data_IF_561097154918
#
_entry.id   IF_561097154918
#
_cell.length_a   1.000
_cell.length_b   1.000
_cell.length_c   1.000
_cell.angle_alpha   90.00
_cell.angle_beta   90.00
_cell.angle_gamma   90.00
#
_symmetry.space_group_name_H-M   'P 1'
#
loop_
_entity.id
_entity.type
_entity.pdbx_description
1 polymer ?
#
# COMPACT_ATOMS: atom_id res chain seq x y z
N UNK A 1 -20.50 23.33 14.45
CA UNK A 1 -20.77 23.63 12.85
C UNK A 1 -19.39 23.74 12.05
N UNK A 2 -18.66 23.12 11.55
CA UNK A 2 -17.37 23.38 10.68
C UNK A 2 -18.28 24.48 8.84
N UNK A 3 -18.24 25.47 9.49
CA UNK A 3 -18.86 26.35 8.22
C UNK A 3 -17.30 26.68 7.17
N UNK A 4 -16.85 25.93 6.16
CA UNK A 4 -15.89 26.21 5.45
C UNK A 4 -16.45 27.65 4.68
N UNK A 5 -16.03 28.52 5.03
CA UNK A 5 -16.40 29.75 4.18
C UNK A 5 -15.20 29.69 2.73
N UNK A 6 -16.15 29.39 1.81
CA UNK A 6 -14.98 29.71 0.71
C UNK A 6 -14.76 31.18 -0.24
N UNK A 7 -13.71 31.36 0.41
CA UNK A 7 -13.32 32.92 -0.60
C UNK A 7 -13.43 32.66 -1.63
N UNK A 8 -13.78 33.37 -2.62
CA UNK A 8 -13.70 33.23 -4.20
C UNK A 8 -12.22 33.62 -4.37
N UNK A 9 -11.84 33.14 -5.46
CA UNK A 9 -11.12 33.41 -6.99
C UNK A 9 -10.25 31.43 -7.12
N UNK A 10 -10.86 30.85 -8.40
CA UNK A 10 -10.35 30.26 -9.25
C UNK A 10 -10.62 29.73 -10.41
N UNK A 11 -9.90 29.72 -10.96
CA UNK A 11 -10.70 28.98 -12.50
C UNK A 11 -11.00 27.57 -11.93
N UNK A 12 -12.23 26.99 -12.63
CA UNK A 12 -12.81 25.82 -12.25
C UNK A 12 -13.63 25.51 -13.49
N UNK A 13 -13.01 23.74 -13.95
CA UNK A 13 -13.80 23.31 -14.62
C UNK A 13 -15.27 22.89 -14.76
N UNK A 14 -15.78 23.16 -15.64
CA UNK A 14 -17.43 23.08 -16.22
C UNK A 14 -18.12 22.03 -15.37
N UNK A 15 -17.50 20.95 -15.50
CA UNK A 15 -17.60 19.75 -15.10
C UNK A 15 -17.85 19.42 -13.70
N UNK A 16 -16.97 19.80 -12.83
CA UNK A 16 -17.23 19.69 -11.56
C UNK A 16 -18.89 20.49 -10.73
N UNK A 17 -19.01 20.72 -11.64
CA UNK A 17 -20.54 21.58 -11.01
C UNK A 17 -21.22 20.70 -10.38
N UNK A 18 -21.53 19.47 -10.19
CA UNK A 18 -22.52 18.59 -9.16
C UNK A 18 -21.45 19.03 -7.74
N UNK A 19 -20.32 18.62 -7.61
CA UNK A 19 -19.57 18.54 -6.61
C UNK A 19 -19.41 19.97 -5.63
N UNK A 20 -19.94 21.31 -6.27
CA UNK A 20 -20.10 22.46 -5.12
C UNK A 20 -21.09 22.51 -5.28
N UNK A 21 -22.52 22.01 -5.55
CA UNK A 21 -23.67 21.66 -4.66
C UNK A 21 -23.79 20.87 -3.68
N UNK A 22 -24.38 21.49 -2.30
CA UNK A 22 -24.48 21.11 -1.08
C UNK A 22 -25.87 20.56 -0.98
N UNK A 23 -26.11 19.51 -1.71
CA UNK A 23 -27.79 19.31 -1.66
C UNK A 23 -27.68 18.05 -1.24
N UNK A 24 -26.89 18.01 -0.32
CA UNK A 24 -26.62 16.49 0.63
C UNK A 24 -27.68 16.45 2.04
N UNK A 25 -28.34 15.36 1.79
CA UNK A 25 -29.85 15.39 3.23
C UNK A 25 -29.03 14.74 4.27
N UNK A 26 -28.16 13.34 3.67
CA UNK A 26 -27.52 12.91 4.27
C UNK A 26 -26.45 12.77 5.21
N UNK A 27 -26.55 13.42 7.05
CA UNK A 27 -25.30 13.49 7.68
C UNK A 27 -24.57 12.24 7.63
N UNK A 28 -22.89 12.41 7.31
CA UNK A 28 -22.06 11.34 7.85
C UNK A 28 -21.47 11.42 8.96
N UNK A 29 -22.20 10.01 9.38
CA UNK A 29 -22.04 9.89 11.28
C UNK A 29 -21.13 9.43 11.54
N UNK A 30 -20.11 10.24 12.84
CA UNK A 30 -19.20 10.09 13.54
C UNK A 30 -18.55 8.20 13.47
N UNK A 31 -18.02 8.03 12.77
CA UNK A 31 -17.11 6.41 13.00
C UNK A 31 -16.64 6.07 14.16
N UNK A 32 -17.48 5.48 14.84
CA UNK A 32 -17.08 4.93 16.21
C UNK A 32 -15.58 3.99 15.89
N UNK A 33 -15.42 3.95 15.28
CA UNK A 33 -13.74 2.85 14.90
C UNK A 33 -12.69 4.12 13.95
N UNK A 34 -11.59 4.08 14.46
CA UNK A 34 -10.41 4.73 13.69
C UNK A 34 -9.94 4.15 12.44
N UNK A 35 -10.13 4.58 11.51
CA UNK A 35 -9.69 4.41 10.12
C UNK A 35 -8.38 3.88 9.71
N UNK A 36 -8.48 2.43 9.82
CA UNK A 36 -7.14 1.98 9.30
C UNK A 36 -6.62 2.64 8.13
N UNK A 37 -5.12 2.38 7.97
CA UNK A 37 -4.46 2.94 6.53
C UNK A 37 -4.10 1.45 6.05
N UNK A 38 -3.58 1.36 4.28
CA UNK A 38 -4.02 -0.21 3.89
C UNK A 38 -3.11 -0.71 3.81
N UNK A 39 -1.51 -0.51 4.15
CA UNK A 39 -0.74 -1.05 4.93
C UNK A 39 -0.82 -1.94 6.19
N UNK A 40 -1.94 -1.29 6.70
CA UNK A 40 -2.42 -2.21 7.78
C UNK A 40 -3.00 -3.18 7.71
N UNK A 41 -3.73 -3.28 6.63
CA UNK A 41 -4.61 -4.28 6.27
C UNK A 41 -3.89 -5.23 5.25
N UNK A 42 -2.84 -4.82 4.66
CA UNK A 42 -2.60 -5.71 3.02
C UNK A 42 -1.23 -6.25 3.82
N UNK A 43 -0.66 -7.32 3.66
CA UNK A 43 1.22 -7.78 3.61
C UNK A 43 1.84 -7.08 2.70
N UNK A 44 3.38 -6.91 3.01
CA UNK A 44 4.04 -6.94 1.79
C UNK A 44 4.14 -7.81 0.81
N UNK A 45 3.70 -9.07 0.46
CA UNK A 45 3.47 -9.82 -0.28
C UNK A 45 1.80 -9.54 -1.05
N UNK A 46 1.14 -9.35 0.10
CA UNK A 46 -0.27 -9.12 -0.60
C UNK A 46 -0.24 -7.61 -1.74
N UNK A 47 0.76 -6.93 -1.32
CA UNK A 47 0.68 -5.99 -2.07
C UNK A 47 1.57 -6.01 -3.33
N UNK A 48 2.88 -6.91 -3.16
CA UNK A 48 2.99 -7.61 -4.65
C UNK A 48 2.47 -8.22 -5.22
N UNK A 49 1.81 -9.06 -5.14
CA UNK A 49 0.33 -9.80 -5.30
C UNK A 49 -0.88 -8.99 -6.02
N UNK A 50 -0.61 -7.80 -5.41
CA UNK A 50 -1.35 -6.55 -6.33
C UNK A 50 -1.32 -5.62 -7.26
N UNK A 51 0.21 -5.46 -6.80
CA UNK A 51 1.00 -4.73 -7.53
C UNK A 51 1.24 -5.34 -9.58
N UNK A 52 1.05 -6.73 -9.32
CA UNK A 52 1.32 -7.56 -10.39
C UNK A 52 0.54 -8.76 -10.02
N UNK A 53 -0.39 -8.28 -10.77
CA UNK A 53 -1.44 -9.21 -10.57
C UNK A 53 -1.70 -10.65 -11.63
N UNK A 54 -0.95 -10.34 -12.68
CA UNK A 54 -0.26 -11.48 -13.95
C UNK A 54 0.49 -12.54 -13.50
N UNK A 55 1.44 -11.95 -12.33
CA UNK A 55 2.57 -13.01 -11.79
C UNK A 55 2.17 -14.00 -10.74
N UNK A 56 2.38 -14.91 -11.41
CA UNK A 56 1.71 -15.88 -10.55
C UNK A 56 2.32 -16.27 -9.33
N UNK A 57 3.58 -16.54 -9.05
CA UNK A 57 4.21 -16.99 -7.97
C UNK A 57 5.51 -15.36 -6.96
N UNK A 58 4.70 -14.16 -7.41
CA UNK A 58 5.37 -12.84 -6.80
C UNK A 58 4.92 -12.77 -5.35
N UNK A 59 6.20 -12.55 -4.67
CA UNK A 59 6.17 -12.12 -3.21
C UNK A 59 6.84 -11.15 -2.89
N UNK A 60 6.83 -11.22 -1.74
CA UNK A 60 8.18 -9.77 -0.93
C UNK A 60 9.07 -10.29 -0.84
N UNK A 61 10.40 -9.62 -0.91
CA UNK A 61 11.55 -10.29 -0.62
C UNK A 61 12.77 -9.22 0.31
N UNK A 62 12.28 -10.36 1.80
CA UNK A 62 12.74 -9.25 2.78
C UNK A 62 14.19 -9.11 2.59
N UNK A 63 15.30 -9.85 2.17
CA UNK A 63 16.55 -9.56 2.16
C UNK A 63 17.21 -7.91 1.29
N UNK A 64 15.95 -7.54 0.53
CA UNK A 64 16.21 -5.92 0.31
C UNK A 64 15.65 -5.26 0.93
N UNK A 65 14.90 -5.42 2.21
CA UNK A 65 14.85 -4.42 3.35
C UNK A 65 13.52 -3.71 2.78
N UNK A 66 13.53 -2.61 3.37
CA UNK A 66 12.47 -1.11 2.71
C UNK A 66 12.56 -0.19 3.27
N UNK A 67 13.19 0.22 2.94
CA UNK A 67 14.08 1.74 2.90
C UNK A 67 13.40 2.60 1.35
N UNK A 68 12.98 3.82 2.20
CA UNK A 68 12.13 4.96 1.43
C UNK A 68 10.78 4.19 0.75
N UNK A 69 10.27 3.21 1.71
CA UNK A 69 9.06 2.29 1.70
C UNK A 69 9.16 1.80 0.28
N UNK A 70 10.43 1.20 -0.53
CA UNK A 70 10.22 0.49 -1.58
C UNK A 70 10.45 -0.50 -1.14
N UNK A 71 9.23 -1.54 -2.10
CA UNK A 71 9.89 -3.16 -1.20
C UNK A 71 10.33 -3.72 -2.47
N UNK A 72 10.95 -4.53 -2.75
CA UNK A 72 11.43 -5.55 -4.16
C UNK A 72 10.54 -7.01 -4.28
N UNK A 73 9.78 -7.19 -5.42
CA UNK A 73 8.58 -8.40 -5.67
C UNK A 73 9.48 -9.27 -5.88
N UNK A 74 9.56 -11.09 -5.75
CA UNK A 74 10.37 -11.57 -6.68
C UNK A 74 9.13 -11.88 -8.23
N UNK A 75 10.36 -12.05 -9.24
CA UNK A 75 9.53 -12.01 -10.48
C UNK A 75 10.05 -13.52 -11.13
N UNK A 76 8.47 -14.01 -11.29
CA UNK A 76 9.37 -15.51 -12.22
C UNK A 76 9.74 -15.32 -13.63
N UNK A 77 10.96 -15.80 -13.83
CA UNK A 77 11.35 -15.22 -15.14
C UNK A 77 10.75 -16.37 -16.26
N UNK A 78 10.52 -17.45 -15.53
CA UNK A 78 9.81 -18.21 -16.32
C UNK A 78 8.85 -18.20 -17.06
N UNK A 79 7.63 -17.21 -16.41
CA UNK A 79 7.10 -16.41 -17.34
C UNK A 79 7.21 -15.84 -18.72
N UNK A 80 8.31 -15.70 -18.88
CA UNK A 80 9.36 -14.93 -19.89
C UNK A 80 9.78 -15.26 -20.29
N UNK A 81 10.19 -16.14 -20.44
CA UNK A 81 11.44 -17.43 -21.08
C UNK A 81 12.76 -16.91 -20.15
N UNK A 82 12.85 -15.92 -19.46
CA UNK A 82 13.98 -15.17 -18.77
C UNK A 82 13.94 -15.69 -17.42
N UNK A 83 15.44 -15.38 -16.73
CA UNK A 83 15.91 -15.39 -15.33
C UNK A 83 14.93 -14.80 -14.76
N UNK A 84 14.98 -15.51 -12.99
CA UNK A 84 14.37 -14.98 -12.41
C UNK A 84 14.95 -13.71 -11.56
N UNK A 85 14.14 -12.94 -11.29
CA UNK A 85 14.53 -11.46 -10.92
C UNK A 85 13.34 -10.69 -9.94
N UNK A 86 13.43 -9.59 -9.61
CA UNK A 86 12.32 -8.66 -8.83
C UNK A 86 12.33 -7.14 -9.54
N UNK A 87 11.57 -7.12 -9.02
CA UNK A 87 10.55 -5.51 -9.37
C UNK A 87 10.52 -4.95 -8.20
N UNK A 88 10.80 -3.40 -7.96
CA UNK A 88 9.84 -2.79 -6.93
C UNK A 88 8.52 -2.20 -6.98
N UNK A 89 8.30 -1.92 -5.75
CA UNK A 89 6.72 -1.62 -5.54
C UNK A 89 7.00 -0.09 -4.23
N UNK A 90 6.53 0.80 -4.21
CA UNK A 90 5.97 1.77 -3.43
C UNK A 90 4.72 0.99 -2.38
N UNK A 91 5.27 0.52 -1.37
CA UNK A 91 4.47 0.25 0.09
C UNK A 91 3.18 0.95 0.14
N UNK A 92 2.12 0.52 0.21
CA UNK A 92 0.95 1.28 1.24
C UNK A 92 1.37 1.91 2.52
N UNK A 93 0.57 3.41 2.60
CA UNK A 93 0.54 4.01 3.76
C UNK A 93 0.27 2.66 5.14
N UNK A 94 0.96 2.77 6.37
CA UNK A 94 0.92 1.99 7.42
C UNK A 94 1.08 0.80 7.52
N UNK A 95 2.15 0.25 6.40
CA UNK A 95 2.95 -0.70 6.61
C UNK A 95 4.55 -0.58 7.46
N UNK A 96 4.78 -1.43 7.89
CA UNK A 96 5.95 -1.34 8.15
C UNK A 96 6.97 -1.42 7.91
N UNK A 97 7.90 -0.42 8.01
CA UNK A 97 9.42 -0.07 7.62
C UNK A 97 10.43 -0.10 8.68
N UNK A 98 11.64 -0.01 7.96
CA UNK A 98 12.88 -0.38 8.89
C UNK A 98 12.59 -1.40 10.11
N UNK A 99 13.67 -1.30 10.73
CA UNK A 99 14.01 -2.23 12.14
C UNK A 99 13.23 -1.86 13.44
N UNK A 100 13.02 -0.65 13.34
CA UNK A 100 12.38 0.42 14.93
C UNK A 100 11.06 0.85 14.91
N UNK A 101 9.97 -0.22 14.03
CA UNK A 101 8.80 -0.12 14.22
C UNK A 101 8.31 0.97 13.35
N UNK A 102 8.77 1.51 12.77
CA UNK A 102 8.63 2.96 11.41
C UNK A 102 7.10 2.64 10.88
N UNK A 103 6.52 3.29 10.02
CA UNK A 103 5.56 3.24 8.86
C UNK A 103 5.63 3.93 7.87
N UNK A 104 5.06 3.51 7.16
CA UNK A 104 4.78 3.87 5.63
C UNK A 104 3.96 5.21 5.37
N UNK A 105 4.10 6.12 5.05
CA UNK A 105 3.67 7.46 5.15
C UNK A 105 3.95 8.34 3.91
N UNK A 106 2.65 7.99 2.67
CA UNK A 106 3.60 8.95 1.32
C UNK A 106 4.23 9.04 1.04
N UNK A 107 5.22 7.69 0.88
CA UNK A 107 6.45 7.02 0.23
C UNK A 107 7.85 7.25 1.48
N UNK A 108 7.35 7.83 2.47
CA UNK A 108 8.94 7.93 3.58
C UNK A 108 8.33 7.15 5.05
N UNK A 109 10.13 6.49 5.25
CA UNK A 109 9.37 5.54 6.43
C UNK A 109 9.57 6.73 7.88
N UNK A 110 8.63 6.67 8.52
CA UNK A 110 8.10 7.66 9.40
C UNK A 110 7.99 7.20 10.92
N UNK A 111 8.87 7.31 12.15
CA UNK A 111 8.48 7.24 13.39
C UNK A 111 6.84 7.49 13.48
N UNK A 112 5.75 6.76 13.95
CA UNK A 112 4.18 7.16 14.39
C UNK A 112 4.58 7.01 15.59
N UNK A 113 3.50 7.69 16.64
CA UNK A 113 3.30 7.34 17.83
C UNK A 113 2.18 6.89 17.88
N UNK A 114 1.68 5.93 17.96
CA UNK A 114 0.29 4.57 18.06
C UNK A 114 0.17 3.47 17.34
N UNK A 115 -0.76 3.36 18.04
CA UNK A 115 -1.31 1.78 17.61
C UNK A 115 -1.33 1.10 16.33
N UNK A 116 -0.53 0.52 15.93
CA UNK A 116 -1.01 0.51 14.30
C UNK A 116 -0.73 -1.38 14.40
N UNK A 117 -1.83 -2.08 13.46
CA UNK A 117 -2.10 -3.59 12.71
C UNK A 117 -0.95 -3.65 11.99
N UNK A 118 -0.01 -4.74 12.21
CA UNK A 118 0.95 -5.68 11.30
C UNK A 118 -0.10 -6.69 10.38
N UNK A 119 -0.55 -7.16 9.69
CA UNK A 119 -0.98 -7.81 8.90
C UNK A 119 0.85 -9.22 9.21
N UNK A 120 0.40 -10.28 9.64
CA UNK A 120 1.31 -11.41 9.40
C UNK A 120 1.50 -11.61 8.24
N UNK A 121 3.06 -11.47 7.90
CA UNK A 121 3.86 -12.04 6.57
C UNK A 121 3.22 -13.88 6.20
N UNK A 122 3.34 -13.55 4.81
CA UNK A 122 3.44 -15.32 4.49
C UNK A 122 4.99 -15.42 4.64
N UNK A 123 5.33 -16.45 5.49
CA UNK A 123 6.61 -16.97 5.22
C UNK A 123 7.01 -17.07 3.27
N UNK A 124 7.74 -16.95 3.33
CA UNK A 124 8.15 -17.19 1.73
C UNK A 124 7.83 -18.82 1.15
N UNK A 125 7.38 -18.95 -0.14
CA UNK A 125 6.60 -20.44 -0.59
C UNK A 125 8.16 -20.99 -0.46
N UNK A 126 7.78 -22.13 0.03
CA UNK A 126 8.96 -23.12 0.14
C UNK A 126 9.50 -23.25 -0.90
N UNK A 127 11.41 -23.01 -0.93
CA UNK A 127 11.75 -23.51 -2.20
C UNK A 127 11.33 -24.73 -2.33
N UNK A 128 10.79 -24.95 -4.04
CA UNK A 128 10.51 -26.25 -4.57
C UNK A 128 11.54 -27.05 -4.60
N UNK A 129 11.51 -28.16 -3.59
CA UNK A 129 12.48 -29.44 -3.38
C UNK A 129 13.61 -28.94 -5.03
N UNK A 130 14.80 -29.32 -5.13
CA UNK A 130 15.48 -29.12 -6.42
C UNK A 130 15.29 -31.08 -7.01
N UNK A 131 14.50 -31.08 -7.56
CA UNK A 131 14.52 -31.92 -8.96
C UNK A 131 15.95 -32.63 -8.18
N UNK A 132 15.75 -33.52 -7.91
CA UNK A 132 17.41 -34.64 -8.18
C UNK A 132 17.53 -35.20 -9.62
N UNK A 133 18.13 -34.51 -10.20
CA UNK A 133 18.73 -35.67 -11.50
C UNK A 133 19.41 -36.33 -11.45
#
# INVERSE_FOLDING_TARGET
MIRIMAHEMGHTSYEAGCLRRNNTETQIKKRKKPVRLPGELLSKTRQCEMAYPDLRTTYFMPEFGTGNCKAECFVPGAQFQASNGHWPIFLADGTPCGNSGGRCINGDCVKLKGKFRTPKEKTRPPKRPKRRI
#
